data_IF_644465535300
#
_entry.id   IF_644465535300
#
_cell.length_a   1.000
_cell.length_b   1.000
_cell.length_c   1.000
_cell.angle_alpha   90.00
_cell.angle_beta   90.00
_cell.angle_gamma   90.00
#
_symmetry.space_group_name_H-M   'P 1'
#
loop_
_entity.id
_entity.type
_entity.pdbx_description
1 polymer ?
#
# COMPACT_ATOMS: atom_id res chain seq x y z
N UNK A 1 -24.37 -12.67 -0.81
CA UNK A 1 -23.64 -13.31 0.48
C UNK A 1 -24.13 -12.71 1.60
N UNK A 2 -25.49 -11.38 1.38
CA UNK A 2 -26.00 -10.53 3.19
C UNK A 2 -26.12 -10.83 4.26
N UNK A 3 -26.18 -12.54 4.48
CA UNK A 3 -26.07 -13.29 6.01
C UNK A 3 -24.78 -14.17 6.14
N UNK A 4 -23.86 -13.83 5.69
CA UNK A 4 -22.73 -14.29 5.69
C UNK A 4 -21.87 -13.34 7.04
N UNK A 5 -21.14 -14.00 8.42
CA UNK A 5 -20.87 -13.37 9.26
C UNK A 5 -19.41 -13.74 9.26
N UNK A 6 -18.50 -14.49 8.85
CA UNK A 6 -17.22 -14.96 8.94
C UNK A 6 -17.18 -15.72 7.31
N UNK A 7 -15.71 -15.04 6.72
CA UNK A 7 -15.33 -15.65 5.54
C UNK A 7 -13.82 -16.29 6.07
N UNK A 8 -13.68 -16.70 7.36
CA UNK A 8 -12.22 -17.41 7.92
C UNK A 8 -11.75 -18.25 6.98
N UNK A 9 -10.69 -18.34 6.07
CA UNK A 9 -9.91 -19.20 5.28
C UNK A 9 -10.50 -19.32 4.00
N UNK A 10 -11.78 -19.05 3.41
CA UNK A 10 -12.81 -19.24 2.37
C UNK A 10 -12.11 -19.76 1.73
N UNK A 11 -10.85 -18.93 0.83
CA UNK A 11 -9.67 -19.16 -0.75
C UNK A 11 -9.16 -19.50 0.16
N UNK A 12 -8.72 -19.98 1.44
CA UNK A 12 -7.17 -20.34 1.73
C UNK A 12 -6.44 -21.13 0.51
N UNK A 13 -5.53 -21.42 0.41
CA UNK A 13 -5.18 -21.93 -0.66
C UNK A 13 -5.54 -22.46 -2.31
N UNK A 14 -6.25 -21.39 -2.30
CA UNK A 14 -6.90 -21.54 -3.58
C UNK A 14 -6.37 -20.81 -4.46
N UNK A 15 -4.99 -21.58 -4.61
CA UNK A 15 -3.71 -20.70 -5.74
C UNK A 15 -4.39 -20.43 -6.76
N UNK A 16 -4.94 -20.82 -7.66
CA UNK A 16 -5.92 -19.88 -8.47
C UNK A 16 -7.04 -19.11 -8.88
N UNK A 17 -7.60 -19.50 -7.61
CA UNK A 17 -8.70 -18.40 -7.59
C UNK A 17 -8.49 -17.22 -8.18
N UNK A 18 -9.26 -16.50 -8.67
CA UNK A 18 -9.42 -15.07 -9.19
C UNK A 18 -10.43 -14.66 -9.91
N UNK A 19 -12.06 -14.82 -9.08
CA UNK A 19 -12.68 -14.82 -9.49
C UNK A 19 -14.01 -14.30 -8.99
N UNK A 20 -14.55 -13.04 -9.89
CA UNK A 20 -15.05 -11.52 -9.62
C UNK A 20 -15.84 -12.30 -8.49
N UNK A 21 -15.55 -11.35 -7.41
CA UNK A 21 -16.43 -11.52 -5.94
C UNK A 21 -16.92 -9.69 -5.50
N UNK A 22 -16.34 -8.91 -5.97
CA UNK A 22 -16.62 -7.52 -5.82
C UNK A 22 -17.76 -7.34 -5.44
N UNK A 23 -18.86 -7.89 -5.83
CA UNK A 23 -19.76 -7.57 -6.02
C UNK A 23 -21.14 -8.30 -4.46
N UNK A 24 -20.27 -8.73 -3.73
CA UNK A 24 -20.43 -9.83 -2.63
C UNK A 24 -20.77 -8.10 -1.20
N UNK A 25 -22.15 -8.48 -0.94
CA UNK A 25 -22.13 -8.09 0.42
C UNK A 25 -21.85 -8.65 1.66
N UNK A 26 -20.49 -8.05 2.11
CA UNK A 26 -19.83 -8.05 3.26
C UNK A 26 -20.74 -7.50 4.67
N UNK A 27 -21.28 -6.83 4.72
CA UNK A 27 -21.88 -5.80 5.71
C UNK A 27 -22.03 -5.83 6.83
N UNK A 28 -21.98 -7.90 7.09
CA UNK A 28 -22.23 -8.62 8.29
C UNK A 28 -20.89 -9.36 8.68
N UNK A 29 -20.37 -9.13 7.91
CA UNK A 29 -18.42 -9.94 8.25
C UNK A 29 -18.04 -9.30 9.25
N UNK A 30 -17.52 -10.31 10.24
CA UNK A 30 -16.74 -9.74 11.78
C UNK A 30 -15.39 -10.52 11.35
N UNK A 31 -15.06 -11.72 10.39
CA UNK A 31 -14.13 -12.34 10.50
C UNK A 31 -13.20 -12.38 9.03
N UNK A 32 -12.49 -11.77 8.44
CA UNK A 32 -11.80 -12.19 7.30
C UNK A 32 -10.69 -12.79 7.67
N UNK A 33 -10.11 -13.40 8.38
CA UNK A 33 -8.92 -14.13 9.05
C UNK A 33 -8.81 -15.25 7.63
N UNK A 34 -7.36 -14.99 7.05
CA UNK A 34 -6.48 -15.85 6.01
C UNK A 34 -8.12 -15.82 5.11
N UNK A 35 -8.52 -15.34 4.85
CA UNK A 35 -9.51 -15.43 3.54
C UNK A 35 -9.05 -15.95 2.07
N UNK A 36 -7.65 -14.95 1.67
CA UNK A 36 -6.80 -15.15 0.91
C UNK A 36 -5.93 -15.21 0.93
N UNK A 37 -5.36 -16.04 1.75
CA UNK A 37 -4.22 -16.34 2.54
C UNK A 37 -3.77 -17.75 1.09
N UNK A 38 -2.58 -17.32 0.62
CA UNK A 38 -1.75 -18.31 -0.43
C UNK A 38 -2.89 -18.59 -1.43
N UNK A 39 -3.85 -17.58 -2.00
CA UNK A 39 -4.63 -17.55 -3.39
C UNK A 39 -3.73 -16.84 -4.31
N UNK A 40 -2.35 -17.27 -4.71
CA UNK A 40 -1.96 -16.65 -5.76
C UNK A 40 -1.88 -15.63 -6.89
N UNK A 41 -2.90 -16.28 -7.45
CA UNK A 41 -3.62 -15.68 -8.36
C UNK A 41 -4.71 -14.44 -8.08
N UNK A 42 -4.72 -14.23 -6.88
CA UNK A 42 -5.86 -13.50 -6.89
C UNK A 42 -5.57 -12.04 -6.59
N UNK A 43 -6.15 -11.13 -7.63
CA UNK A 43 -6.43 -9.68 -7.67
C UNK A 43 -7.67 -9.20 -8.14
N UNK A 44 -8.96 -9.66 -8.01
CA UNK A 44 -10.26 -9.14 -7.96
C UNK A 44 -10.62 -7.74 -7.13
N UNK A 45 -10.84 -6.55 -7.92
CA UNK A 45 -11.49 -5.48 -7.15
C UNK A 45 -12.69 -5.84 -5.80
N UNK A 46 -11.53 -5.35 -4.65
CA UNK A 46 -12.80 -5.50 -3.49
C UNK A 46 -12.71 -4.54 -2.53
N UNK A 47 -12.44 -3.11 -3.60
CA UNK A 47 -12.32 -2.28 -2.80
C UNK A 47 -13.82 -1.55 -1.87
N UNK A 48 -14.98 -1.75 -2.52
CA UNK A 48 -16.67 -1.73 -2.29
C UNK A 48 -16.53 -2.77 -1.44
N UNK A 49 -16.15 -3.52 -0.52
CA UNK A 49 -16.75 -4.59 0.77
C UNK A 49 -16.57 -3.77 2.22
N UNK A 50 -17.54 -3.65 2.53
CA UNK A 50 -17.65 -2.88 3.82
C UNK A 50 -17.18 -4.06 4.77
N UNK A 51 -15.95 -3.37 5.55
CA UNK A 51 -15.30 -3.75 6.47
C UNK A 51 -15.39 -3.50 7.93
N UNK A 52 -16.77 -2.28 8.21
CA UNK A 52 -16.50 -1.60 9.31
C UNK A 52 -17.38 -2.52 10.64
N UNK A 53 -16.98 -3.74 10.56
CA UNK A 53 -17.36 -4.75 11.24
C UNK A 53 -16.62 -6.14 11.69
N UNK A 54 -15.11 -5.70 10.89
CA UNK A 54 -14.38 -6.81 10.60
C UNK A 54 -13.37 -6.62 11.82
N UNK A 55 -13.52 -7.78 13.00
CA UNK A 55 -12.17 -7.35 13.89
C UNK A 55 -11.17 -8.23 13.56
N UNK A 56 -11.35 -9.15 12.75
CA UNK A 56 -9.71 -10.17 12.40
C UNK A 56 -9.44 -9.69 10.84
N UNK A 57 -8.28 -9.48 10.63
CA UNK A 57 -7.99 -9.63 9.09
C UNK A 57 -6.96 -10.38 9.39
N UNK A 58 -6.15 -11.21 10.03
CA UNK A 58 -4.30 -12.28 9.65
C UNK A 58 -4.98 -12.66 8.59
N UNK A 59 -3.29 -12.22 8.24
CA UNK A 59 -3.04 -13.28 7.20
C UNK A 59 -4.01 -12.90 5.71
N UNK A 60 -5.15 -12.01 5.88
CA UNK A 60 -5.98 -11.83 4.63
C UNK A 60 -5.26 -11.96 3.36
N UNK A 61 -4.34 -11.70 2.84
CA UNK A 61 -3.70 -11.73 2.29
C UNK A 61 -1.98 -12.05 1.79
N UNK A 62 -1.62 -13.15 3.10
CA UNK A 62 -0.49 -13.61 2.93
C UNK A 62 0.04 -14.46 1.98
N UNK A 63 0.85 -14.35 1.12
CA UNK A 63 0.86 -15.18 -0.50
C UNK A 63 0.31 -14.55 -1.36
N UNK A 64 -1.21 -14.08 -1.27
CA UNK A 64 -1.72 -12.88 -2.11
C UNK A 64 -0.81 -12.37 -3.39
N UNK A 65 -0.41 -12.92 -3.91
CA UNK A 65 1.59 -12.48 -4.40
C UNK A 65 1.36 -11.53 -5.86
N UNK A 66 0.03 -11.56 -6.18
CA UNK A 66 -0.15 -10.70 -7.85
C UNK A 66 -1.20 -9.67 -7.05
N UNK A 67 -2.09 -9.35 -5.52
CA UNK A 67 -2.93 -8.61 -5.02
C UNK A 67 -2.24 -7.09 -4.92
N UNK A 68 -2.97 -6.39 -5.75
CA UNK A 68 -2.72 -5.07 -5.97
C UNK A 68 -3.98 -4.12 -6.49
N UNK A 69 -5.05 -4.18 -5.81
CA UNK A 69 -6.31 -3.76 -5.52
C UNK A 69 -6.65 -2.51 -4.41
N UNK A 70 -7.30 -1.27 -5.06
CA UNK A 70 -7.22 -0.31 -4.20
C UNK A 70 -7.92 -0.68 -2.94
N UNK A 71 -7.62 -0.91 -1.66
CA UNK A 71 -8.45 -0.85 -0.45
C UNK A 71 -7.94 -0.13 0.73
N UNK A 72 -7.40 1.30 0.18
CA UNK A 72 -7.07 2.46 0.98
C UNK A 72 -8.60 3.46 1.69
N UNK A 73 -9.90 2.99 1.25
CA UNK A 73 -11.17 3.23 1.77
C UNK A 73 -11.40 2.50 2.78
N UNK A 74 -11.27 0.99 3.10
CA UNK A 74 -11.60 0.37 3.97
C UNK A 74 -11.31 1.10 5.70
N UNK A 75 -12.38 0.60 6.25
CA UNK A 75 -12.65 1.50 7.36
C UNK A 75 -12.34 0.19 8.61
N UNK A 76 -11.18 0.15 9.02
CA UNK A 76 -10.44 -0.85 9.81
C UNK A 76 -10.63 -0.26 11.95
N UNK A 77 -11.60 0.86 12.30
CA UNK A 77 -12.01 1.09 13.37
C UNK A 77 -12.21 0.26 14.16
N UNK A 78 -12.91 -1.29 14.14
CA UNK A 78 -12.98 -1.92 14.51
C UNK A 78 -12.01 -3.19 14.78
N UNK A 79 -11.08 -3.05 13.83
CA UNK A 79 -10.02 -4.45 13.66
C UNK A 79 -8.85 -4.68 14.35
N UNK A 80 -8.74 -5.63 14.67
CA UNK A 80 -7.84 -5.60 16.45
C UNK A 80 -6.74 -6.90 15.97
N UNK A 81 -6.81 -7.01 14.65
CA UNK A 81 -6.21 -8.48 14.73
C UNK A 81 -5.17 -7.86 12.71
N UNK A 82 -4.39 -7.51 12.39
CA UNK A 82 -3.49 -7.36 10.87
C UNK A 82 -2.26 -8.28 10.96
N UNK A 83 -2.08 -9.13 11.80
CA UNK A 83 -0.67 -10.33 11.87
C UNK A 83 -0.40 -10.73 10.54
N UNK A 84 0.39 -10.35 9.76
CA UNK A 84 0.94 -10.78 8.60
C UNK A 84 -0.28 -10.39 7.37
N UNK A 85 -0.88 -9.28 7.39
CA UNK A 85 -1.93 -9.23 6.37
C UNK A 85 -1.07 -8.96 4.97
N UNK A 86 -0.02 -8.64 4.88
CA UNK A 86 0.29 -8.92 3.45
C UNK A 86 2.01 -9.58 3.22
N UNK A 87 2.04 -10.10 4.21
CA UNK A 87 3.22 -11.49 4.07
C UNK A 87 3.45 -12.13 3.23
N UNK A 88 5.04 -11.44 2.04
CA UNK A 88 4.69 -12.31 0.52
C UNK A 88 3.57 -11.62 -0.43
N UNK A 89 2.72 -10.80 -0.18
CA UNK A 89 2.12 -9.88 -1.27
C UNK A 89 3.25 -8.89 -1.85
N UNK A 90 3.65 -9.91 -3.27
CA UNK A 90 4.87 -8.98 -3.82
C UNK A 90 4.87 -7.40 -4.56
N UNK A 91 3.62 -7.75 -5.17
CA UNK A 91 2.86 -6.93 -5.98
C UNK A 91 1.82 -5.84 -5.43
N UNK A 92 1.73 -5.45 -4.36
CA UNK A 92 0.72 -4.89 -3.34
C UNK A 92 1.70 -3.77 -3.21
N UNK A 93 1.21 -2.23 -3.34
CA UNK A 93 1.94 -0.95 -3.33
C UNK A 93 0.69 0.19 -2.67
N UNK A 94 -0.86 -0.40 -2.84
CA UNK A 94 -1.55 0.39 -2.29
C UNK A 94 -1.53 1.49 -1.21
N UNK A 95 -1.76 2.86 -1.46
CA UNK A 95 -1.63 3.62 -0.15
C UNK A 95 -2.98 2.99 1.37
N UNK A 96 -1.98 2.48 2.01
CA UNK A 96 -3.00 2.66 3.23
C UNK A 96 -2.60 3.31 4.50
N UNK A 97 -1.73 4.02 4.55
CA UNK A 97 -1.19 5.13 5.22
C UNK A 97 -2.25 5.69 6.51
N UNK A 98 -2.97 6.01 5.39
CA UNK A 98 -4.49 6.07 6.36
C UNK A 98 -5.22 5.47 6.96
N UNK A 99 -4.95 3.92 7.03
CA UNK A 99 -5.72 3.27 8.15
C UNK A 99 -5.21 3.63 9.54
N UNK A 100 -6.32 4.01 10.36
CA UNK A 100 -6.14 4.91 11.60
C UNK A 100 -6.09 3.69 13.09
N UNK A 101 -5.57 2.79 12.81
CA UNK A 101 -5.60 2.08 14.11
C UNK A 101 -4.02 1.15 15.00
N UNK A 102 -4.13 2.29 16.30
CA UNK A 102 -2.29 1.91 16.80
C UNK A 102 -2.61 1.18 17.65
N UNK A 103 -3.20 -0.81 17.35
CA UNK A 103 -2.78 -1.94 17.49
C UNK A 103 -1.88 -2.85 17.33
N UNK A 104 -1.00 -2.40 16.54
CA UNK A 104 -0.15 -3.58 15.94
C UNK A 104 1.47 -3.41 16.12
N UNK A 105 1.76 -3.00 16.94
CA UNK A 105 3.61 -2.92 17.34
C UNK A 105 3.75 -4.34 17.96
N UNK A 106 3.18 -5.26 18.28
CA UNK A 106 3.18 -6.18 18.89
C UNK A 106 3.77 -7.41 18.53
N UNK A 107 2.66 -7.86 16.98
CA UNK A 107 2.97 -9.33 16.43
C UNK A 107 2.95 -9.55 14.87
N UNK A 108 3.32 -8.86 14.67
CA UNK A 108 3.79 -9.69 12.76
C UNK A 108 4.52 -8.96 12.01
N UNK A 109 5.11 -9.46 11.04
CA UNK A 109 5.64 -9.51 9.66
C UNK A 109 5.03 -9.07 8.91
N UNK A 110 4.18 -7.68 8.96
CA UNK A 110 3.03 -7.73 8.45
C UNK A 110 3.26 -7.47 6.59
N UNK A 111 4.54 -6.93 6.46
CA UNK A 111 4.77 -6.15 4.79
C UNK A 111 6.76 -6.82 4.83
N UNK A 112 6.37 -8.06 5.72
CA UNK A 112 7.66 -8.89 4.82
C UNK A 112 8.20 -9.33 3.50
N UNK A 113 8.67 -9.25 2.95
CA UNK A 113 8.50 -9.92 1.72
C UNK A 113 7.08 -9.01 0.55
N UNK A 114 6.65 -7.94 0.89
CA UNK A 114 5.80 -7.10 0.21
C UNK A 114 6.44 -5.90 -0.86
N UNK A 115 7.43 -6.52 -1.60
CA UNK A 115 8.76 -6.09 -2.03
C UNK A 115 8.04 -4.43 -2.70
N UNK A 116 7.02 -4.36 -3.45
CA UNK A 116 6.53 -3.24 -4.32
C UNK A 116 6.21 -1.79 -3.06
N UNK A 117 5.15 -2.45 -1.80
CA UNK A 117 5.67 -1.71 -0.71
C UNK A 117 6.45 -1.28 -0.47
N UNK A 118 7.34 -2.20 0.22
CA UNK A 118 8.62 -2.05 0.66
C UNK A 118 9.60 -1.24 -0.14
N UNK A 119 9.66 -1.18 -1.56
CA UNK A 119 10.22 -0.57 -2.78
C UNK A 119 9.56 1.41 -2.49
N UNK A 120 8.77 1.17 -1.64
CA UNK A 120 8.19 2.38 -1.99
C UNK A 120 7.85 3.47 -0.67
N UNK A 121 7.86 2.52 0.84
CA UNK A 121 7.08 3.33 1.71
C UNK A 121 8.60 2.90 2.34
N UNK A 122 8.74 4.08 3.42
CA UNK A 122 9.99 3.65 5.12
C UNK A 122 8.60 3.97 6.18
N UNK A 123 9.47 3.44 7.20
CA UNK A 123 9.27 3.57 8.54
C UNK A 123 9.14 5.35 8.62
N UNK A 124 8.43 5.72 9.47
CA UNK A 124 8.56 6.87 10.17
C UNK A 124 10.10 6.69 11.57
N UNK A 125 9.52 6.09 12.23
CA UNK A 125 10.82 6.01 13.27
C UNK A 125 12.10 5.54 12.73
N UNK A 126 12.68 5.37 10.83
CA UNK A 126 13.78 5.24 10.32
C UNK A 126 14.37 3.47 10.75
N UNK A 127 13.71 2.48 11.17
CA UNK A 127 13.75 1.53 11.47
C UNK A 127 13.96 0.85 10.05
N UNK A 128 14.12 -0.06 10.16
CA UNK A 128 14.21 -1.56 9.02
C UNK A 128 13.34 -2.29 9.27
N UNK A 129 12.25 -1.95 10.58
CA UNK A 129 11.69 -3.14 10.92
C UNK A 129 10.11 -3.14 9.42
N UNK A 130 9.74 -4.20 9.17
CA UNK A 130 8.93 -4.90 8.22
C UNK A 130 7.22 -4.88 8.98
N UNK A 131 7.35 -4.66 10.15
CA UNK A 131 6.24 -4.88 11.22
C UNK A 131 5.47 -3.35 11.10
N UNK A 132 4.53 -3.29 12.62
CA UNK A 132 3.90 -2.51 12.71
C UNK A 132 2.51 -1.95 11.98
N UNK A 133 1.34 -1.24 12.17
CA UNK A 133 0.52 -0.53 11.89
C UNK A 133 0.86 -0.28 10.20
N UNK A 134 -0.26 0.12 9.24
CA UNK A 134 -0.08 0.79 8.23
C UNK A 134 -0.11 2.17 8.07
N UNK A 135 -0.32 2.82 9.39
CA UNK A 135 0.16 4.20 9.95
C UNK A 135 1.62 4.58 10.43
N UNK A 136 2.36 3.70 11.00
CA UNK A 136 3.56 4.16 10.90
C UNK A 136 4.85 4.11 9.65
N UNK A 137 4.33 3.95 8.53
CA UNK A 137 4.90 4.32 7.64
C UNK A 137 4.56 5.55 6.73
N UNK A 138 5.30 6.47 5.47
CA UNK A 138 5.50 6.85 4.77
C UNK A 138 5.92 6.76 3.56
N UNK A 139 5.46 7.63 2.59
CA UNK A 139 6.12 7.36 1.17
C UNK A 139 7.66 7.75 1.54
N UNK A 140 8.59 7.01 0.72
CA UNK A 140 9.67 7.72 -0.02
C UNK A 140 10.13 8.71 -0.27
N UNK A 141 10.67 9.78 -0.27
CA UNK A 141 10.65 11.22 -1.77
C UNK A 141 10.78 9.95 -2.87
N UNK A 142 10.86 10.90 -3.85
CA UNK A 142 10.84 10.36 -4.96
C UNK A 142 12.88 10.17 -5.46
N UNK A 143 13.00 9.80 -6.19
CA UNK A 143 14.39 9.60 -6.66
C UNK A 143 14.71 11.19 -7.65
N UNK A 144 15.86 11.93 -7.86
CA UNK A 144 16.04 12.97 -8.63
C UNK A 144 15.79 13.16 -10.00
N UNK A 145 15.43 12.01 -10.15
CA UNK A 145 15.30 11.59 -11.53
C UNK A 145 13.73 11.09 -12.09
N UNK A 146 12.80 11.47 -10.54
CA UNK A 146 11.03 11.43 -10.79
C UNK A 146 10.74 12.31 -10.18
N UNK A 147 9.22 12.42 -10.75
CA UNK A 147 8.05 13.19 -10.40
C UNK A 147 7.10 12.48 -9.90
N UNK A 148 6.22 12.86 -8.93
CA UNK A 148 4.85 12.23 -8.32
C UNK A 148 4.07 11.85 -9.64
N UNK A 149 3.38 11.31 -9.64
CA UNK A 149 1.94 11.31 -10.67
C UNK A 149 1.30 9.92 -10.18
N UNK A 150 -0.29 10.82 -9.79
CA UNK A 150 -1.23 9.75 -9.46
C UNK A 150 -0.67 9.24 -7.62
N UNK A 151 0.21 9.85 -7.11
CA UNK A 151 0.89 8.88 -5.71
C UNK A 151 1.83 8.81 -6.02
N UNK A 152 2.30 8.27 -7.20
CA UNK A 152 4.09 7.43 -7.50
C UNK A 152 5.17 8.53 -8.39
N UNK A 153 6.01 7.84 -7.95
CA UNK A 153 7.70 8.39 -8.42
C UNK A 153 7.39 7.55 -10.04
N UNK A 154 7.18 7.87 -10.72
CA UNK A 154 7.78 7.98 -11.94
C UNK A 154 8.83 8.87 -12.80
N UNK A 155 9.31 7.60 -13.78
CA UNK A 155 10.79 8.62 -14.59
C UNK A 155 10.07 10.15 -14.82
N UNK A 156 11.22 11.08 -15.07
CA UNK A 156 11.29 12.19 -15.62
C UNK A 156 11.16 11.90 -17.32
N UNK A 157 10.75 12.96 -18.06
CA UNK A 157 11.79 12.47 -19.19
C UNK A 157 13.19 13.20 -19.67
N UNK A 158 13.89 12.95 -20.42
CA UNK A 158 15.58 12.50 -20.79
C UNK A 158 15.58 14.53 -20.47
N UNK A 159 16.57 14.75 -20.01
CA UNK A 159 16.60 16.42 -19.71
C UNK A 159 15.82 16.62 -18.67
N UNK A 160 15.39 16.34 -17.93
CA UNK A 160 14.16 16.56 -16.64
C UNK A 160 14.86 16.55 -15.08
N UNK A 161 14.59 17.10 -14.11
CA UNK A 161 15.03 16.55 -12.75
C UNK A 161 14.29 16.59 -11.70
N UNK A 162 13.71 16.20 -10.68
CA UNK A 162 12.94 16.61 -9.63
C UNK A 162 13.94 17.03 -8.84
N UNK A 163 13.88 18.82 -8.07
CA UNK A 163 14.91 19.37 -7.27
C UNK A 163 14.67 19.11 -5.56
N UNK A 164 15.40 19.37 -4.81
CA UNK A 164 15.08 19.43 -3.45
C UNK A 164 14.22 20.56 -2.73
N UNK A 165 13.45 20.15 -2.49
CA UNK A 165 12.00 20.72 -2.14
C UNK A 165 10.14 20.72 -2.72
N UNK A 166 10.83 19.87 -4.05
CA UNK A 166 9.53 19.33 -5.02
C UNK A 166 8.70 17.73 -4.35
N UNK A 167 9.76 17.69 -3.34
CA UNK A 167 9.10 16.09 -2.33
C UNK A 167 8.01 16.59 -1.01
N UNK A 168 6.76 16.55 -1.33
CA UNK A 168 6.27 16.90 -0.42
C UNK A 168 6.21 15.92 0.57
N UNK A 169 6.06 15.55 1.72
CA UNK A 169 5.64 15.05 2.97
C UNK A 169 3.59 15.26 2.96
N UNK A 170 3.69 16.18 2.16
CA UNK A 170 1.98 15.92 2.02
C UNK A 170 1.44 17.21 1.03
N UNK A 171 1.25 17.09 -0.55
CA UNK A 171 1.29 17.75 -1.68
C UNK A 171 1.79 18.95 -1.73
N UNK A 172 2.23 19.48 -2.58
CA UNK A 172 2.43 19.05 -4.44
C UNK A 172 4.10 19.37 -4.87
N UNK A 173 4.37 18.64 -5.48
CA UNK A 173 4.99 19.13 -6.82
C UNK A 173 4.76 17.59 -8.18
N UNK A 174 4.50 18.04 -8.77
CA UNK A 174 4.02 17.09 -10.13
C UNK A 174 4.64 17.46 -11.21
N UNK A 175 6.12 17.96 -11.36
CA UNK A 175 6.25 18.96 -12.43
C UNK A 175 8.18 18.26 -12.78
N UNK A 176 8.34 17.84 -13.77
CA UNK A 176 10.06 17.50 -13.98
C UNK A 176 10.45 19.12 -14.27
N UNK A 177 10.76 19.67 -13.83
CA UNK A 177 12.04 20.58 -13.85
C UNK A 177 12.94 20.97 -15.17
N UNK A 178 13.16 21.30 -16.07
CA UNK A 178 14.01 21.11 -17.16
C UNK A 178 15.07 21.81 -16.98
N UNK A 179 15.63 20.32 -16.84
CA UNK A 179 17.53 20.94 -16.49
C UNK A 179 17.93 22.61 -16.98
N UNK A 180 18.19 23.14 -15.68
CA UNK A 180 19.94 23.67 -16.04
C UNK A 180 19.64 25.46 -15.86
N UNK A 181 18.35 26.28 -15.82
CA UNK A 181 18.39 27.69 -15.27
C UNK A 181 19.17 28.00 -14.44
N UNK A 182 19.22 27.62 -13.11
CA UNK A 182 19.96 28.36 -12.08
C UNK A 182 21.87 28.05 -12.07
N UNK A 183 21.93 27.74 -12.93
CA UNK A 183 23.65 26.83 -13.20
C UNK A 183 23.96 27.66 -14.14
N UNK A 184 22.96 27.72 -15.28
CA UNK A 184 24.08 28.59 -16.43
C UNK A 184 23.72 29.85 -16.63
N UNK A 185 22.85 30.14 -15.72
CA UNK A 185 22.41 31.96 -15.69
C UNK A 185 23.88 32.56 -15.01
N UNK A 186 24.57 31.85 -13.75
CA UNK A 186 25.22 32.23 -12.92
C UNK A 186 27.40 31.83 -13.65
N UNK A 187 26.90 30.96 -14.92
CA UNK A 187 28.09 31.48 -15.60
C UNK A 187 27.89 32.09 -16.80
N UNK A 188 27.26 33.37 -17.42
CA UNK A 188 27.01 34.32 -18.28
C UNK A 188 27.31 35.40 -17.54
N UNK A 189 27.08 35.66 -16.31
CA UNK A 189 27.35 36.90 -15.44
C UNK A 189 28.61 36.98 -15.08
N UNK A 190 29.77 36.31 -15.79
CA UNK A 190 31.01 35.85 -15.49
C UNK A 190 32.08 35.95 -16.99
N UNK A 191 31.28 36.37 -18.25
CA UNK A 191 31.87 37.12 -19.13
C UNK A 191 31.31 38.33 -19.55
#
# INVERSE_FOLDING_TARGET
>A
TSQVTTMHQMFNRAFRFNQDIGSWNTSKNTNLCRTFQKAFAFNQDIGNWDTSKVTDMAGIFDEARVFNQDIGNWDLSLNRRQDSMFKHAYAFYQDITGWSNASNEATGNNFYRADAWLARMRRIDGTASVRGPSNAWVHKPCLVDERVQSGWCVPCGGMFSNAAGDDPAAGVDTVCDGDNQGLKDAVVACL
#
